data_IF_903784179558
#
_entry.id   IF_903784179558
#
_cell.length_a   1.000
_cell.length_b   1.000
_cell.length_c   1.000
_cell.angle_alpha   90.00
_cell.angle_beta   90.00
_cell.angle_gamma   90.00
#
_symmetry.space_group_name_H-M   'P 1'
#
loop_
_entity.id
_entity.type
_entity.pdbx_description
1 polymer ?
#
# COMPACT_ATOMS: atom_id res chain seq x y z
N UNK A 1 26.89 6.47 14.04
CA UNK A 1 26.94 4.76 13.69
C UNK A 1 25.83 5.26 12.42
N UNK A 2 26.21 5.25 11.12
CA UNK A 2 25.56 5.49 9.84
C UNK A 2 25.63 3.86 9.63
N UNK A 3 24.26 3.72 9.58
CA UNK A 3 23.93 2.10 8.71
C UNK A 3 24.70 2.28 7.27
N UNK A 4 25.12 1.53 6.84
CA UNK A 4 25.97 1.80 5.66
C UNK A 4 25.10 0.41 5.29
N UNK A 5 24.45 0.85 4.05
CA UNK A 5 23.25 -0.22 3.32
C UNK A 5 23.91 -0.27 2.11
N UNK A 6 23.71 -1.64 2.32
CA UNK A 6 24.47 -2.56 1.68
C UNK A 6 24.32 -2.52 0.05
N UNK A 7 24.45 -1.57 -0.79
CA UNK A 7 23.64 -1.61 -2.24
C UNK A 7 23.34 -2.63 -3.07
N UNK A 8 23.79 -3.90 -2.96
CA UNK A 8 23.13 -5.08 -3.79
C UNK A 8 22.54 -5.70 -2.84
N UNK A 9 22.39 -5.34 -1.30
CA UNK A 9 21.17 -6.10 -0.75
C UNK A 9 19.63 -5.22 -1.50
N UNK A 10 19.84 -3.79 -1.72
CA UNK A 10 19.13 -2.88 -2.16
C UNK A 10 18.44 -3.26 -3.16
N UNK A 11 19.19 -3.59 -4.36
CA UNK A 11 19.22 -3.63 -5.14
C UNK A 11 17.92 -4.44 -5.90
N UNK A 12 18.72 -5.77 -5.17
CA UNK A 12 17.64 -6.96 -5.05
C UNK A 12 16.44 -7.28 -4.57
N UNK A 13 16.41 -6.29 -3.03
CA UNK A 13 15.24 -6.14 -2.26
C UNK A 13 14.00 -5.33 -2.82
N UNK A 14 14.56 -4.23 -3.82
CA UNK A 14 13.86 -3.32 -4.23
C UNK A 14 13.35 -3.97 -5.88
N UNK A 15 13.95 -4.87 -6.64
CA UNK A 15 13.91 -6.17 -7.28
C UNK A 15 12.51 -6.62 -7.22
N UNK A 16 12.86 -7.48 -5.64
CA UNK A 16 11.94 -8.66 -5.12
C UNK A 16 10.44 -7.16 -4.89
N UNK A 17 10.81 -6.47 -4.43
CA UNK A 17 9.53 -5.52 -4.46
C UNK A 17 8.51 -5.32 -5.36
N UNK A 18 9.70 -4.83 -6.56
CA UNK A 18 8.51 -4.77 -7.69
C UNK A 18 7.88 -5.95 -8.04
N UNK A 19 8.75 -7.16 -8.16
CA UNK A 19 7.68 -8.00 -8.80
C UNK A 19 6.98 -8.64 -7.97
N UNK A 20 6.72 -8.43 -6.41
CA UNK A 20 5.60 -8.86 -5.79
C UNK A 20 4.54 -7.57 -5.83
N UNK A 21 4.77 -6.42 -6.16
CA UNK A 21 3.90 -5.52 -6.43
C UNK A 21 3.24 -5.71 -7.77
N UNK A 22 3.92 -5.87 -8.87
CA UNK A 22 3.00 -6.72 -9.84
C UNK A 22 1.99 -7.82 -9.51
N UNK A 23 2.86 -8.87 -8.89
CA UNK A 23 1.94 -9.94 -8.55
C UNK A 23 1.19 -9.78 -7.93
N UNK A 24 0.89 -8.44 -6.85
CA UNK A 24 -0.19 -8.49 -6.25
C UNK A 24 -1.20 -7.36 -7.32
N UNK A 25 -0.58 -6.77 -8.11
CA UNK A 25 -1.81 -5.96 -9.00
C UNK A 25 -2.34 -6.92 -9.97
N UNK A 26 -1.62 -8.04 -10.51
CA UNK A 26 -2.42 -9.09 -11.04
C UNK A 26 -3.29 -9.54 -10.78
N UNK A 27 -3.57 -9.60 -9.48
CA UNK A 27 -3.93 -10.19 -8.52
C UNK A 27 -5.97 -9.49 -8.47
N UNK A 28 -5.80 -7.98 -8.95
CA UNK A 28 -6.94 -7.75 -9.22
C UNK A 28 -7.68 -8.16 -9.91
N UNK A 29 -9.59 -7.75 -9.96
CA UNK A 29 -9.92 -7.56 -11.27
C UNK A 29 -9.76 -6.64 -12.18
N UNK A 30 -10.16 -7.26 -13.12
CA UNK A 30 -9.48 -6.11 -14.52
C UNK A 30 -10.71 -4.74 -14.91
N UNK A 31 -10.24 -3.72 -14.04
CA UNK A 31 -10.89 -2.33 -14.44
C UNK A 31 -12.67 -2.34 -13.70
N UNK A 32 -12.89 -2.41 -12.51
CA UNK A 32 -14.14 -2.85 -12.34
C UNK A 32 -14.64 -1.32 -11.76
N UNK A 33 -13.92 -0.43 -12.27
CA UNK A 33 -14.81 0.66 -13.09
C UNK A 33 -15.29 1.71 -12.02
N UNK A 34 -15.90 1.11 -11.06
CA UNK A 34 -16.04 2.78 -10.07
C UNK A 34 -15.57 2.75 -9.34
N UNK A 35 -15.29 4.02 -8.84
CA UNK A 35 -14.19 4.12 -7.67
C UNK A 35 -14.95 3.25 -6.08
N UNK A 36 -15.82 3.07 -5.67
CA UNK A 36 -16.24 2.01 -4.74
C UNK A 36 -15.63 1.06 -5.21
N UNK A 37 -16.10 0.07 -6.25
CA UNK A 37 -15.51 -1.20 -6.43
C UNK A 37 -13.58 -1.23 -6.25
N UNK A 38 -13.14 -0.45 -7.00
CA UNK A 38 -11.43 -0.22 -6.71
C UNK A 38 -11.69 -0.35 -5.36
N UNK A 39 -11.79 0.55 -4.25
CA UNK A 39 -11.40 0.27 -2.65
C UNK A 39 -12.13 -0.80 -2.15
N UNK A 40 -13.10 -1.25 -2.49
CA UNK A 40 -13.21 -2.95 -1.72
C UNK A 40 -12.51 -3.90 -2.78
N UNK A 41 -12.71 -4.16 -3.80
CA UNK A 41 -11.16 -4.89 -4.38
C UNK A 41 -10.03 -4.87 -3.60
N UNK A 42 -9.33 -3.78 -3.70
CA UNK A 42 -8.20 -3.45 -2.92
C UNK A 42 -8.07 -4.05 -1.50
N UNK A 43 -9.39 -3.58 -0.39
CA UNK A 43 -9.52 -4.13 1.11
C UNK A 43 -9.96 -5.89 1.01
N UNK A 44 -10.58 -6.04 -0.09
CA UNK A 44 -10.89 -7.90 0.11
C UNK A 44 -9.06 -8.02 -0.36
N UNK A 45 -8.92 -7.80 -1.01
CA UNK A 45 -6.91 -8.33 -1.39
C UNK A 45 -6.08 -8.09 -0.48
N UNK A 46 -5.60 -6.84 -0.49
CA UNK A 46 -4.75 -6.17 0.63
C UNK A 46 -4.81 -6.35 1.98
N UNK A 47 -5.98 -6.25 2.28
CA UNK A 47 -6.38 -6.00 3.88
C UNK A 47 -6.75 -7.65 4.08
N UNK A 48 -7.70 -7.97 3.60
CA UNK A 48 -8.24 -9.29 4.23
C UNK A 48 -7.15 -10.31 3.77
N UNK A 49 -7.14 -10.29 2.49
CA UNK A 49 -6.36 -11.76 1.91
C UNK A 49 -5.16 -11.68 2.59
N UNK A 50 -4.25 -10.57 2.15
CA UNK A 50 -2.62 -10.32 2.20
C UNK A 50 -2.43 -9.63 3.66
N UNK A 51 -3.60 -9.51 4.93
CA UNK A 51 -3.18 -8.72 5.91
C UNK A 51 -2.24 -7.27 6.16
N UNK A 52 -2.31 -6.59 4.84
CA UNK A 52 -2.30 -5.13 5.28
C UNK A 52 -2.82 -4.41 6.16
N UNK A 53 -1.70 -4.17 7.04
CA UNK A 53 -2.25 -3.35 8.30
C UNK A 53 -1.21 -2.75 9.44
N UNK A 54 -1.32 -1.69 9.82
CA UNK A 54 -0.07 -0.98 10.82
C UNK A 54 -0.92 -1.27 12.36
N UNK A 55 -0.38 -1.14 13.03
CA UNK A 55 -0.73 -1.06 14.64
C UNK A 55 -0.08 0.18 15.24
N UNK A 56 -0.18 0.43 16.24
CA UNK A 56 0.44 1.60 17.18
C UNK A 56 2.21 1.31 17.56
N UNK A 57 2.40 0.13 17.58
CA UNK A 57 3.95 -0.68 17.55
C UNK A 57 4.62 -0.44 16.66
N UNK A 58 4.12 -0.28 15.38
CA UNK A 58 4.87 -0.19 13.79
C UNK A 58 5.11 1.12 13.65
N UNK A 59 4.71 2.36 14.84
CA UNK A 59 5.92 3.28 15.09
C UNK A 59 7.09 3.96 15.43
N UNK A 60 6.96 2.62 15.71
CA UNK A 60 8.44 2.53 17.14
C UNK A 60 9.57 1.44 16.14
N UNK A 61 8.90 0.94 15.03
CA UNK A 61 10.05 -0.28 14.10
C UNK A 61 10.68 0.60 12.73
N UNK A 62 11.76 0.79 12.55
CA UNK A 62 12.31 1.39 11.50
C UNK A 62 12.14 0.24 10.11
N UNK A 63 11.93 -0.89 10.38
CA UNK A 63 11.78 -1.80 9.62
C UNK A 63 10.40 -1.11 8.86
N UNK A 64 9.42 -0.61 9.73
CA UNK A 64 7.90 -0.16 8.91
C UNK A 64 7.97 1.05 7.69
N UNK A 65 9.19 1.34 7.84
CA UNK A 65 9.41 2.44 6.73
C UNK A 65 10.08 2.16 5.68
N UNK A 66 10.70 0.62 5.74
CA UNK A 66 11.33 0.26 4.71
C UNK A 66 10.26 -0.65 3.66
N UNK A 67 10.09 -0.24 2.82
CA UNK A 67 9.35 -0.86 1.72
C UNK A 67 9.14 -2.65 1.47
N UNK A 68 10.48 -2.88 1.25
CA UNK A 68 11.09 -4.69 1.33
C UNK A 68 10.50 -5.02 2.15
N UNK A 69 10.34 -4.46 3.93
CA UNK A 69 10.26 -5.10 5.12
C UNK A 69 8.78 -5.00 5.02
N UNK A 70 7.78 -3.90 4.51
CA UNK A 70 6.10 -3.38 4.66
C UNK A 70 6.24 -4.59 3.71
N UNK A 71 6.48 -5.06 2.39
CA UNK A 71 5.90 -5.93 1.45
C UNK A 71 6.28 -7.55 2.45
N UNK A 72 7.09 -7.61 2.89
CA UNK A 72 7.37 -9.55 3.66
C UNK A 72 6.26 -8.98 5.14
N UNK A 73 6.52 -8.50 5.60
CA UNK A 73 5.87 -8.41 6.92
C UNK A 73 4.55 -8.18 6.87
N UNK A 74 4.05 -7.50 5.95
CA UNK A 74 2.57 -6.85 5.31
C UNK A 74 1.99 -5.93 7.01
N UNK A 75 2.51 -5.01 7.12
CA UNK A 75 2.76 -4.16 8.11
C UNK A 75 4.08 -3.25 8.00
N UNK A 76 3.36 -1.80 8.36
CA UNK A 76 4.28 -0.77 8.31
C UNK A 76 3.31 0.67 8.53
N UNK A 77 3.92 1.44 8.82
CA UNK A 77 3.53 3.03 8.54
C UNK A 77 2.41 3.19 7.47
N UNK A 78 1.04 4.26 8.13
CA UNK A 78 0.52 4.57 7.53
C UNK A 78 0.65 4.99 5.70
N UNK A 79 1.91 5.91 5.98
CA UNK A 79 2.45 6.69 4.44
C UNK A 79 2.79 5.07 3.95
N UNK A 80 3.70 4.08 3.61
CA UNK A 80 4.14 3.28 3.50
C UNK A 80 3.25 2.27 3.00
N UNK A 81 2.58 2.33 3.73
CA UNK A 81 1.51 1.20 3.85
C UNK A 81 0.35 1.78 2.34
N UNK A 82 -0.05 3.02 2.50
CA UNK A 82 -0.47 3.75 1.39
C UNK A 82 0.41 3.56 0.06
N UNK A 83 1.42 3.69 0.22
CA UNK A 83 2.83 3.46 -1.24
C UNK A 83 2.09 1.84 -1.46
N UNK A 84 2.40 1.09 -1.00
CA UNK A 84 2.04 -0.17 -1.25
C UNK A 84 0.33 -0.14 -2.10
N UNK A 85 -0.31 0.59 -1.39
CA UNK A 85 -2.05 0.18 -1.70
C UNK A 85 -2.28 1.23 -3.55
N UNK A 86 -1.27 2.41 -3.28
CA UNK A 86 -1.25 3.05 -4.63
C UNK A 86 -0.76 1.85 -5.36
N UNK A 87 0.24 1.21 -5.57
CA UNK A 87 1.50 0.92 -6.47
C UNK A 87 0.51 -0.53 -7.06
N UNK A 88 -0.07 -0.75 -6.19
CA UNK A 88 -0.79 -2.21 -6.34
C UNK A 88 -1.53 -1.68 -7.34
N UNK A 89 -2.98 -0.67 -6.99
CA UNK A 89 -3.83 -0.05 -7.78
C UNK A 89 -3.17 0.89 -8.95
N UNK A 90 -2.10 1.27 -9.15
CA UNK A 90 -1.46 1.99 -9.97
C UNK A 90 -1.25 0.96 -11.23
N UNK A 91 -0.88 0.00 -10.79
CA UNK A 91 -0.25 -1.07 -12.16
C UNK A 91 -1.65 -2.21 -12.67
N UNK A 92 -2.55 -2.31 -11.61
CA UNK A 92 -4.06 -2.64 -12.26
C UNK A 92 -4.63 -1.81 -13.11
N UNK A 93 -4.28 -0.53 -12.92
CA UNK A 93 -4.93 0.75 -14.17
C UNK A 93 -6.01 1.49 -13.18
N UNK A 94 -5.58 1.72 -11.70
CA UNK A 94 -7.01 2.44 -11.07
C UNK A 94 -6.46 3.82 -10.80
N UNK A 95 -7.56 4.77 -10.98
CA UNK A 95 -7.59 5.76 -11.01
C UNK A 95 -7.58 6.38 -9.74
N UNK A 96 -6.11 6.10 -8.86
CA UNK A 96 -5.58 6.39 -7.77
C UNK A 96 -4.81 7.45 -6.96
N UNK A 97 -4.32 8.18 -6.26
CA UNK A 97 -4.32 8.87 -5.14
C UNK A 97 -3.75 9.46 -3.69
N UNK A 98 -2.72 9.80 -3.57
CA UNK A 98 -2.84 9.95 -1.92
C UNK A 98 -3.25 11.05 -1.36
N UNK A 99 -3.98 10.88 0.03
CA UNK A 99 -4.90 11.90 0.28
C UNK A 99 -4.31 11.94 2.34
N UNK A 100 -3.13 12.99 2.37
CA UNK A 100 -2.31 13.57 3.62
C UNK A 100 -3.60 14.22 4.58
N UNK A 101 -4.01 13.54 5.46
CA UNK A 101 -4.21 13.81 7.06
C UNK A 101 -3.52 14.73 8.17
N UNK A 102 -3.98 15.19 8.96
CA UNK A 102 -3.21 15.14 10.37
C UNK A 102 -2.90 14.15 11.08
N UNK A 103 -1.41 13.66 10.83
CA UNK A 103 -1.12 12.47 11.22
C UNK A 103 -1.55 10.95 10.79
N UNK A 104 -1.90 11.42 9.85
CA UNK A 104 -2.16 9.98 9.18
C UNK A 104 -2.17 10.36 7.82
N UNK A 105 -2.02 9.29 6.43
CA UNK A 105 -2.25 9.00 5.19
C UNK A 105 -3.08 8.01 4.59
N UNK A 106 -4.28 8.33 3.43
CA UNK A 106 -4.80 7.33 3.31
C UNK A 106 -5.03 7.23 1.97
N UNK A 107 -5.82 6.42 1.15
CA UNK A 107 -5.80 6.44 -0.34
C UNK A 107 -7.32 6.73 -0.90
N UNK A 108 -7.15 7.08 -2.17
CA UNK A 108 -8.56 8.09 -2.50
C UNK A 108 -8.53 7.67 -3.94
N UNK A 109 -10.08 7.24 -4.24
CA UNK A 109 -10.93 6.70 -5.64
C UNK A 109 -11.51 7.61 -6.80
N UNK A 110 -11.50 8.11 -7.76
CA UNK A 110 -12.50 8.80 -8.48
C UNK A 110 -12.05 10.44 -8.25
N UNK A 111 -13.34 11.32 -8.62
CA UNK A 111 -12.69 12.88 -8.66
C UNK A 111 -13.52 13.19 -7.11
N UNK A 112 -12.46 14.52 -6.58
CA UNK A 112 -12.79 15.15 -5.30
C UNK A 112 -14.65 14.75 -4.88
N UNK A 113 -15.25 14.98 -6.10
CA UNK A 113 -16.52 14.85 -5.30
C UNK A 113 -17.00 13.32 -5.91
N UNK A 114 -17.01 13.05 -4.50
CA UNK A 114 -17.84 11.48 -4.66
C UNK A 114 -16.64 10.80 -4.49
N UNK A 115 -15.81 10.92 -4.16
CA UNK A 115 -14.05 10.80 -3.90
C UNK A 115 -14.87 8.69 -2.59
N UNK A 116 -14.03 7.95 -3.10
CA UNK A 116 -13.90 7.18 -2.02
C UNK A 116 -12.55 6.71 -0.90
N UNK A 117 -12.84 7.14 0.25
CA UNK A 117 -11.46 7.18 1.08
C UNK A 117 -11.21 5.44 1.18
N UNK A 118 -10.09 5.14 1.37
CA UNK A 118 -9.90 3.86 2.21
C UNK A 118 -8.64 3.93 2.79
N UNK A 119 -8.53 3.74 3.79
CA UNK A 119 -7.09 3.77 4.95
C UNK A 119 -6.62 2.18 5.11
N UNK A 120 -5.13 2.28 4.10
CA UNK A 120 -4.23 1.14 4.14
C UNK A 120 -4.13 0.90 5.73
N UNK A 121 -3.37 1.66 6.54
CA UNK A 121 -3.17 1.17 8.02
C UNK A 121 -4.34 0.54 8.93
N UNK A 122 -5.95 1.07 8.26
CA UNK A 122 -6.74 -0.24 8.99
C UNK A 122 -7.24 -0.89 8.12
N UNK A 123 -6.49 -1.94 7.47
CA UNK A 123 -6.75 -2.78 6.06
C UNK A 123 -7.58 -2.08 4.88
N UNK A 124 -7.75 -1.24 4.82
CA UNK A 124 -8.49 -0.95 3.90
C UNK A 124 -9.85 -0.02 4.18
N UNK A 125 -10.18 0.37 5.28
CA UNK A 125 -11.77 0.61 5.82
C UNK A 125 -11.99 2.03 4.88
N UNK A 126 -13.36 2.29 4.62
CA UNK A 126 -13.98 3.08 3.67
C UNK A 126 -14.96 3.70 4.07
#
# INVERSE_FOLDING_TARGET
>A
MGAVADGALDEAGMDAAQVELDRLAGLLPYRPGRPQAWAVALRELLGDRMGFHGAPADYQRLESSLLHEVLVRRRGLPILLSVVWMEVARRAGAPVYGVALPGHFVVGFGPDEGQVLADPFDGGRC
#
